data_IF_456572358901
#
_entry.id   IF_456572358901
#
_cell.length_a   1.000
_cell.length_b   1.000
_cell.length_c   1.000
_cell.angle_alpha   90.00
_cell.angle_beta   90.00
_cell.angle_gamma   90.00
#
_symmetry.space_group_name_H-M   'P 1'
#
loop_
_entity.id
_entity.type
_entity.pdbx_description
1 polymer ?
#
# COMPACT_ATOMS: atom_id res chain seq x y z
N UNK A 1 -1.27 -8.50 -17.88
CA UNK A 1 -0.15 -8.74 -16.48
C UNK A 1 -0.13 -7.51 -15.78
N UNK A 2 -0.80 -7.01 -14.77
CA UNK A 2 -0.57 -5.95 -13.97
C UNK A 2 -0.86 -6.03 -12.76
N UNK A 3 -1.95 -6.52 -12.54
CA UNK A 3 -2.30 -6.65 -11.21
C UNK A 3 -1.21 -7.92 -9.99
N UNK A 4 -0.20 -8.52 -10.69
CA UNK A 4 0.55 -9.29 -9.98
C UNK A 4 1.67 -8.05 -9.61
N UNK A 5 2.13 -7.37 -10.40
CA UNK A 5 3.06 -6.46 -9.93
C UNK A 5 2.37 -4.98 -9.46
N UNK A 6 1.33 -4.76 -9.79
CA UNK A 6 1.03 -3.95 -8.93
C UNK A 6 0.74 -4.17 -7.21
N UNK A 7 0.19 -5.84 -7.00
CA UNK A 7 -0.03 -6.38 -5.94
C UNK A 7 1.44 -5.85 -5.12
N UNK A 8 2.69 -6.39 -5.69
CA UNK A 8 3.83 -6.53 -5.29
C UNK A 8 4.41 -5.29 -4.86
N UNK A 9 4.12 -3.80 -5.76
CA UNK A 9 4.68 -2.67 -5.63
C UNK A 9 3.68 -1.98 -4.43
N UNK A 10 2.37 -2.72 -3.91
CA UNK A 10 1.75 -1.93 -2.77
C UNK A 10 2.10 -2.89 -1.56
N UNK A 11 2.48 -3.44 -1.53
CA UNK A 11 3.12 -4.48 -0.24
C UNK A 11 4.81 -4.30 0.11
N UNK A 12 5.40 -3.72 -1.14
CA UNK A 12 6.72 -3.27 -0.69
C UNK A 12 6.31 -1.62 -0.19
N UNK A 13 5.72 -0.86 -0.67
CA UNK A 13 5.21 0.45 -0.44
C UNK A 13 4.59 0.47 1.24
N UNK A 14 3.41 -0.85 1.84
CA UNK A 14 3.01 -0.99 3.05
C UNK A 14 4.66 -1.12 3.96
N UNK A 15 5.49 -2.27 3.68
CA UNK A 15 6.22 -2.54 4.23
C UNK A 15 7.82 -1.25 4.28
N UNK A 16 7.97 -0.71 3.75
CA UNK A 16 8.74 0.20 3.07
C UNK A 16 7.98 1.74 4.56
N UNK A 17 6.88 1.56 4.44
CA UNK A 17 6.37 2.67 5.36
C UNK A 17 6.37 1.93 6.83
N UNK A 18 6.06 0.96 6.91
CA UNK A 18 6.30 0.94 8.25
C UNK A 18 7.82 0.40 8.93
N UNK A 19 8.51 0.33 8.03
CA UNK A 19 10.26 0.19 8.66
C UNK A 19 10.18 1.78 8.49
N UNK A 20 10.06 2.47 7.78
CA UNK A 20 10.09 4.43 7.84
C UNK A 20 9.52 4.80 9.63
N UNK A 21 8.55 4.13 9.80
CA UNK A 21 7.58 4.73 11.09
C UNK A 21 8.65 3.63 12.17
N UNK A 22 8.74 2.62 12.28
CA UNK A 22 9.57 1.85 13.36
C UNK A 22 10.78 2.58 13.61
N UNK A 23 11.45 3.24 12.15
CA UNK A 23 13.22 3.75 12.53
C UNK A 23 12.63 5.45 12.72
N UNK A 24 12.04 5.83 12.16
CA UNK A 24 11.83 6.53 12.85
C UNK A 24 10.90 7.27 14.12
N UNK A 25 10.42 6.65 14.89
CA UNK A 25 10.14 6.16 16.17
C UNK A 25 11.71 5.93 16.80
N UNK A 26 12.40 5.14 16.72
CA UNK A 26 13.70 4.63 16.92
C UNK A 26 14.79 5.79 16.88
N UNK A 27 14.77 6.69 16.53
CA UNK A 27 15.74 7.39 16.37
C UNK A 27 15.16 8.88 16.23
N UNK A 28 13.56 9.23 16.68
CA UNK A 28 12.99 10.17 17.28
C UNK A 28 13.36 11.27 16.27
N UNK A 29 12.28 10.85 14.71
CA UNK A 29 12.53 11.12 13.80
C UNK A 29 10.98 11.68 13.59
N UNK A 30 10.48 12.73 13.80
CA UNK A 30 8.69 12.71 13.70
C UNK A 30 8.57 12.78 12.06
N UNK A 31 9.56 13.13 11.08
CA UNK A 31 9.19 13.20 10.01
C UNK A 31 9.12 11.76 9.11
N UNK A 32 10.23 11.00 9.91
CA UNK A 32 10.48 10.02 9.02
C UNK A 32 8.86 8.85 9.31
N UNK A 33 8.37 8.96 10.62
CA UNK A 33 7.21 8.45 11.14
C UNK A 33 6.09 8.96 10.21
N UNK A 34 5.70 10.09 9.81
CA UNK A 34 4.98 10.79 9.42
C UNK A 34 4.66 10.09 7.80
N UNK A 35 5.59 10.14 7.55
CA UNK A 35 6.06 9.57 5.82
C UNK A 35 5.77 8.42 5.81
N UNK A 36 6.17 7.56 6.86
CA UNK A 36 6.05 6.12 6.97
C UNK A 36 4.39 5.58 6.96
N UNK A 37 3.77 6.25 7.93
CA UNK A 37 2.40 6.50 7.74
C UNK A 37 1.66 6.66 6.82
N UNK A 38 1.95 8.06 6.08
CA UNK A 38 1.09 8.03 4.78
C UNK A 38 1.38 7.56 3.81
N UNK A 39 2.59 6.95 4.07
CA UNK A 39 3.06 6.04 3.01
C UNK A 39 2.19 4.42 3.15
N UNK A 40 1.66 4.43 4.12
CA UNK A 40 1.10 2.80 4.39
C UNK A 40 0.03 2.88 4.20
N UNK A 41 -0.71 4.11 4.56
CA UNK A 41 -2.05 5.00 4.32
C UNK A 41 -2.41 4.94 3.25
N UNK A 42 -1.42 5.18 1.89
CA UNK A 42 -1.60 5.26 0.78
C UNK A 42 -1.57 3.90 -0.06
N UNK A 43 -0.65 2.82 0.74
CA UNK A 43 -0.75 1.39 0.13
C UNK A 43 -1.88 0.99 0.34
N UNK A 44 -2.69 1.36 1.65
CA UNK A 44 -3.95 0.26 1.87
C UNK A 44 -4.88 0.86 0.74
N UNK A 45 -4.92 2.20 0.66
CA UNK A 45 -6.00 2.80 -0.17
C UNK A 45 -6.10 2.03 -1.44
N UNK A 46 -4.80 2.23 -1.80
CA UNK A 46 -4.69 1.69 -3.47
C UNK A 46 -4.37 0.36 -3.68
N UNK A 47 -4.66 -0.34 -2.60
CA UNK A 47 -5.13 -1.58 -2.37
C UNK A 47 -6.54 -2.33 -2.31
N UNK A 48 -6.94 -1.49 -1.51
CA UNK A 48 -9.01 -1.63 -1.65
C UNK A 48 -9.33 -1.10 -2.85
N UNK A 49 -8.82 -0.04 -3.29
CA UNK A 49 -9.26 0.36 -4.44
C UNK A 49 -9.35 -0.31 -5.53
N UNK A 50 -7.71 -0.83 -5.64
CA UNK A 50 -7.63 -2.35 -6.68
C UNK A 50 -8.30 -3.83 -6.41
N UNK A 51 -8.71 -4.13 -5.36
CA UNK A 51 -9.34 -5.37 -5.19
C UNK A 51 -10.99 -4.90 -5.43
N UNK A 52 -11.18 -3.73 -5.20
CA UNK A 52 -12.56 -3.33 -5.45
C UNK A 52 -12.88 -3.36 -7.25
N UNK A 53 -11.78 -3.00 -7.70
CA UNK A 53 -11.94 -2.85 -9.24
C UNK A 53 -11.51 -4.25 -9.95
N UNK A 54 -10.96 -5.14 -8.98
CA UNK A 54 -10.43 -6.62 -9.52
C UNK A 54 -11.92 -7.85 -9.02
N UNK A 55 -12.76 -7.06 -8.39
CA UNK A 55 -14.04 -7.51 -7.64
C UNK A 55 -15.33 -7.39 -9.37
N UNK A 56 -15.26 -6.05 -9.64
CA UNK A 56 -16.39 -5.43 -10.28
C UNK A 56 -15.64 -6.01 -11.59
N UNK A 57 -14.27 -6.37 -12.02
CA UNK A 57 -13.77 -6.76 -13.32
C UNK A 57 -14.77 -8.04 -13.60
N UNK A 58 -14.29 -8.95 -12.28
CA UNK A 58 -14.62 -10.44 -12.75
C UNK A 58 -15.66 -10.44 -12.61
N UNK A 59 -16.88 -9.65 -12.41
CA UNK A 59 -18.18 -9.50 -12.34
C UNK A 59 -18.33 -9.67 -13.80
N UNK A 60 -18.06 -8.49 -14.41
CA UNK A 60 -18.18 -7.68 -15.86
C UNK A 60 -17.75 -8.98 -16.67
N UNK A 61 -16.31 -9.48 -16.62
CA UNK A 61 -16.32 -10.67 -17.62
C UNK A 61 -16.38 -12.12 -17.61
N UNK A 62 -17.42 -12.43 -16.63
CA UNK A 62 -17.87 -13.50 -16.58
C UNK A 62 -19.64 -13.42 -17.07
N UNK A 63 -20.31 -12.17 -17.26
CA UNK A 63 -21.64 -11.84 -18.12
C UNK A 63 -21.09 -12.13 -19.71
#
# INVERSE_FOLDING_TARGET
MGSTMDKAKGVANEAAGKIKQATGEMIGNPRLEVEGAMQESKGKTQKAVGDAKDVVKKLVDNA
#
